data_IF_928625680656
#
_entry.id   IF_928625680656
#
_cell.length_a   1.000
_cell.length_b   1.000
_cell.length_c   1.000
_cell.angle_alpha   90.00
_cell.angle_beta   90.00
_cell.angle_gamma   90.00
#
_symmetry.space_group_name_H-M   'P 1'
#
loop_
_entity.id
_entity.type
_entity.pdbx_description
1 polymer ?
#
# COMPACT_ATOMS: atom_id res chain seq x y z
N UNK A 1 -41.11 -12.17 -73.32
CA UNK A 1 -39.11 -12.55 -73.26
C UNK A 1 -38.53 -13.13 -71.94
N UNK A 2 -38.67 -14.13 -72.03
CA UNK A 2 -37.30 -15.13 -70.73
C UNK A 2 -37.03 -14.33 -69.85
N UNK A 3 -37.06 -14.23 -68.44
CA UNK A 3 -36.59 -15.51 -67.40
C UNK A 3 -34.95 -15.22 -67.35
N UNK A 4 -34.70 -15.06 -65.73
CA UNK A 4 -33.74 -14.74 -65.50
C UNK A 4 -33.69 -14.71 -63.76
N UNK A 5 -33.55 -15.75 -62.86
CA UNK A 5 -32.81 -16.19 -61.96
C UNK A 5 -31.57 -16.00 -61.39
N UNK A 6 -31.12 -15.68 -60.28
CA UNK A 6 -29.55 -16.51 -59.47
C UNK A 6 -29.64 -15.75 -58.17
N UNK A 7 -30.61 -15.95 -56.99
CA UNK A 7 -30.14 -16.38 -55.74
C UNK A 7 -29.03 -15.81 -54.57
N UNK A 8 -29.52 -15.31 -54.09
CA UNK A 8 -28.63 -16.14 -52.23
C UNK A 8 -27.83 -15.50 -52.09
N UNK A 9 -27.65 -14.40 -50.73
CA UNK A 9 -26.91 -15.29 -49.66
C UNK A 9 -27.25 -14.42 -48.37
N UNK A 10 -27.63 -14.46 -47.20
CA UNK A 10 -27.38 -14.00 -45.62
C UNK A 10 -26.04 -13.50 -45.61
N UNK A 11 -26.22 -12.79 -44.35
CA UNK A 11 -25.09 -12.42 -43.44
C UNK A 11 -24.10 -11.58 -43.93
N UNK A 12 -23.70 -10.53 -42.83
CA UNK A 12 -23.23 -10.74 -41.41
C UNK A 12 -23.57 -9.46 -40.62
N UNK A 13 -23.99 -9.78 -38.93
CA UNK A 13 -24.20 -9.08 -38.21
C UNK A 13 -22.82 -8.52 -37.39
N UNK A 14 -22.98 -7.59 -36.25
CA UNK A 14 -22.27 -7.66 -35.40
C UNK A 14 -21.07 -6.17 -35.61
N UNK A 15 -20.99 -5.20 -35.77
CA UNK A 15 -19.43 -4.12 -34.84
C UNK A 15 -20.20 -2.82 -34.33
N UNK A 16 -21.20 -2.84 -33.80
CA UNK A 16 -21.55 -1.69 -33.05
C UNK A 16 -21.81 -2.58 -31.72
N UNK A 17 -21.03 -3.65 -31.34
CA UNK A 17 -21.17 -4.44 -29.65
C UNK A 17 -19.87 -3.56 -29.00
N UNK A 18 -19.47 -2.43 -29.62
CA UNK A 18 -18.43 -1.94 -28.71
C UNK A 18 -19.25 -0.88 -27.96
N UNK A 19 -19.79 -1.73 -26.94
CA UNK A 19 -20.29 -1.05 -25.68
C UNK A 19 -19.65 0.08 -25.10
N UNK A 20 -20.37 1.10 -25.62
CA UNK A 20 -19.97 2.46 -24.39
C UNK A 20 -19.88 2.13 -23.42
N UNK A 21 -19.10 1.40 -22.10
CA UNK A 21 -19.35 1.12 -20.78
C UNK A 21 -19.20 2.75 -20.14
N UNK A 22 -20.74 3.30 -19.48
CA UNK A 22 -21.11 4.34 -19.33
C UNK A 22 -19.87 4.65 -18.52
N UNK A 23 -19.58 6.05 -18.20
CA UNK A 23 -18.53 6.68 -17.37
C UNK A 23 -18.90 6.44 -15.74
N UNK A 24 -19.52 5.88 -15.18
CA UNK A 24 -19.59 5.29 -13.81
C UNK A 24 -19.49 3.99 -13.99
N UNK A 25 -20.05 3.14 -15.02
CA UNK A 25 -19.05 1.64 -14.66
C UNK A 25 -17.49 1.52 -14.93
N UNK A 26 -17.09 2.32 -15.93
CA UNK A 26 -15.56 2.50 -15.67
C UNK A 26 -15.38 3.13 -14.63
N UNK A 27 -15.65 4.05 -13.58
CA UNK A 27 -14.71 4.75 -12.28
C UNK A 27 -14.93 3.18 -11.46
N UNK A 28 -16.20 2.60 -11.49
CA UNK A 28 -15.98 1.66 -10.39
C UNK A 28 -15.64 0.11 -11.11
N UNK A 29 -15.39 -0.09 -12.30
CA UNK A 29 -13.99 -0.97 -12.71
C UNK A 29 -12.55 -0.47 -12.18
N UNK A 30 -12.43 0.60 -12.51
CA UNK A 30 -10.77 0.91 -11.63
C UNK A 30 -10.72 0.59 -10.75
N UNK A 31 -11.94 1.40 -9.79
CA UNK A 31 -11.53 1.17 -8.03
C UNK A 31 -11.82 -0.20 -7.87
N UNK A 32 -12.54 -1.16 -8.49
CA UNK A 32 -12.46 -2.74 -7.91
C UNK A 32 -11.25 -3.00 -8.10
N UNK A 33 -10.45 -3.13 -9.58
CA UNK A 33 -8.58 -3.46 -10.03
C UNK A 33 -8.07 -2.98 -8.50
N UNK A 34 -8.45 -1.69 -8.01
CA UNK A 34 -7.22 -1.20 -7.62
C UNK A 34 -7.11 -1.86 -6.08
N UNK A 35 -8.42 -2.19 -5.39
CA UNK A 35 -9.12 -2.57 -4.65
C UNK A 35 -8.04 -4.49 -4.79
N UNK A 36 -8.66 -4.99 -5.64
CA UNK A 36 -7.45 -6.56 -6.10
C UNK A 36 -6.51 -5.99 -6.19
N UNK A 37 -5.38 -5.47 -6.84
CA UNK A 37 -4.52 -4.69 -6.27
C UNK A 37 -3.89 -4.72 -5.21
N UNK A 38 -4.35 -4.20 -4.11
CA UNK A 38 -4.16 -3.52 -2.71
C UNK A 38 -3.87 -4.75 -2.05
N UNK A 39 -5.13 -5.71 -1.87
CA UNK A 39 -5.58 -6.95 -1.36
C UNK A 39 -4.64 -8.19 -1.79
N UNK A 40 -4.21 -8.09 -3.34
CA UNK A 40 -3.13 -9.17 -3.76
C UNK A 40 -2.43 -9.83 -3.04
N UNK A 41 -1.54 -9.22 -1.79
CA UNK A 41 -0.77 -10.12 -0.89
C UNK A 41 -0.96 -10.75 0.11
N UNK A 42 -2.39 -10.65 0.25
CA UNK A 42 -3.57 -11.46 1.20
C UNK A 42 -4.37 -11.82 0.79
N UNK A 43 -5.37 -11.65 -0.41
CA UNK A 43 -6.55 -12.17 -0.95
C UNK A 43 -5.81 -12.44 -2.26
N UNK A 44 -6.66 -13.62 -1.93
CA UNK A 44 -6.48 -14.47 -4.25
C UNK A 44 -8.27 -14.58 -4.48
N UNK A 45 -8.81 -14.17 -5.53
CA UNK A 45 -10.01 -14.23 -5.82
C UNK A 45 -10.08 -15.05 -6.86
N UNK A 46 -10.87 -15.94 -7.14
CA UNK A 46 -11.17 -17.44 -8.15
C UNK A 46 -12.74 -17.42 -8.59
N UNK A 47 -12.80 -16.55 -9.90
CA UNK A 47 -14.09 -17.47 -10.06
C UNK A 47 -14.46 -18.66 -10.94
N UNK A 48 -15.29 -19.15 -10.11
CA UNK A 48 -16.02 -20.49 -10.56
C UNK A 48 -16.78 -20.65 -11.28
N UNK A 49 -16.90 -20.85 -13.07
CA UNK A 49 -17.51 -20.45 -13.94
C UNK A 49 -18.29 -21.22 -13.92
N UNK A 50 -18.80 -22.50 -13.52
CA UNK A 50 -19.51 -23.62 -13.19
C UNK A 50 -20.81 -23.17 -11.67
N UNK A 51 -20.50 -22.21 -11.03
CA UNK A 51 -21.35 -21.85 -9.70
C UNK A 51 -21.73 -20.43 -10.35
N UNK A 52 -21.06 -19.80 -10.85
CA UNK A 52 -21.04 -18.26 -11.31
C UNK A 52 -20.48 -17.77 -9.80
N UNK A 53 -19.99 -18.35 -9.25
CA UNK A 53 -19.37 -17.64 -7.56
C UNK A 53 -18.10 -17.54 -7.76
N UNK A 54 -17.61 -16.60 -6.85
CA UNK A 54 -16.17 -15.65 -6.52
C UNK A 54 -15.97 -16.63 -5.03
N UNK A 55 -14.84 -17.47 -5.08
CA UNK A 55 -14.23 -18.05 -4.18
C UNK A 55 -12.71 -17.57 -3.66
N UNK A 56 -13.24 -17.11 -2.40
CA UNK A 56 -12.02 -15.93 -1.81
C UNK A 56 -11.10 -17.12 -1.08
N UNK A 57 -9.77 -16.71 -1.38
CA UNK A 57 -8.84 -17.36 -0.69
C UNK A 57 -7.72 -16.33 0.53
N UNK A 58 -7.52 -16.54 1.55
CA UNK A 58 -6.56 -15.98 2.09
C UNK A 58 -5.05 -16.58 2.06
N UNK A 59 -3.92 -16.07 1.71
CA UNK A 59 -2.76 -16.13 1.15
C UNK A 59 -2.15 -16.42 2.62
N UNK A 60 -1.78 -17.64 2.59
CA UNK A 60 -0.33 -17.92 3.79
C UNK A 60 0.48 -18.79 3.50
N UNK A 61 1.76 -18.10 3.85
CA UNK A 61 2.77 -19.04 3.29
C UNK A 61 2.99 -20.25 4.68
N UNK A 62 2.49 -19.96 5.46
CA UNK A 62 2.39 -21.74 6.33
C UNK A 62 1.72 -22.42 5.93
N UNK A 63 1.03 -21.98 5.02
CA UNK A 63 0.03 -23.20 4.29
C UNK A 63 0.66 -24.15 3.02
N UNK A 64 0.30 -25.93 3.36
CA UNK A 64 0.99 -26.86 2.04
C UNK A 64 0.72 -26.18 0.77
N UNK A 65 -0.70 -25.54 0.40
CA UNK A 65 -0.84 -25.07 -0.83
C UNK A 65 -0.80 -23.45 -1.04
N UNK A 66 -0.48 -22.84 -0.10
CA UNK A 66 -0.24 -21.62 0.35
C UNK A 66 -1.44 -20.66 0.34
N UNK A 67 -2.42 -21.20 0.50
CA UNK A 67 -3.77 -20.55 0.62
C UNK A 67 -4.81 -21.38 0.87
N UNK A 68 -6.16 -20.33 1.96
CA UNK A 68 -7.09 -21.43 2.58
C UNK A 68 -8.14 -19.88 2.17
N UNK A 69 -9.39 -21.57 1.68
CA UNK A 69 -10.23 -20.39 1.36
C UNK A 69 -11.37 -20.03 2.46
N UNK A 70 -11.88 -18.42 2.14
CA UNK A 70 -12.37 -18.31 3.39
C UNK A 70 -14.46 -18.01 2.94
N UNK A 71 -14.92 -18.00 3.78
CA UNK A 71 -16.46 -17.61 4.05
C UNK A 71 -16.40 -15.59 3.61
N UNK A 72 -17.51 -15.91 2.61
CA UNK A 72 -17.69 -14.13 2.18
C UNK A 72 -17.81 -13.25 3.85
N UNK A 73 -18.31 -14.31 5.50
CA UNK A 73 -18.02 -13.44 6.51
C UNK A 73 -16.46 -12.68 7.09
N UNK A 74 -15.72 -13.96 6.63
CA UNK A 74 -14.36 -14.05 6.90
C UNK A 74 -13.40 -12.56 6.15
N UNK A 75 -14.31 -12.87 4.69
CA UNK A 75 -13.55 -11.76 4.01
C UNK A 75 -14.11 -10.45 4.67
N UNK A 76 -15.31 -10.21 4.88
CA UNK A 76 -15.50 -9.02 5.55
C UNK A 76 -15.26 -8.77 6.44
N UNK A 77 -15.09 -9.41 7.95
CA UNK A 77 -14.21 -9.03 8.88
C UNK A 77 -12.84 -8.85 8.55
N UNK A 78 -11.89 -9.58 7.47
CA UNK A 78 -10.71 -8.60 6.91
C UNK A 78 -10.42 -7.86 6.46
N UNK A 79 -11.45 -7.01 5.82
CA UNK A 79 -11.46 -5.83 5.50
C UNK A 79 -11.97 -4.64 5.91
N UNK A 80 -12.96 -4.75 6.90
CA UNK A 80 -13.26 -3.84 7.56
C UNK A 80 -12.16 -3.65 8.98
N UNK A 81 -11.95 -4.77 9.29
CA UNK A 81 -10.99 -5.02 11.31
C UNK A 81 -9.60 -5.52 10.77
N UNK A 82 -9.08 -6.39 9.73
CA UNK A 82 -8.16 -6.85 10.05
C UNK A 82 -6.87 -5.80 9.21
N UNK A 83 -7.12 -5.43 7.77
CA UNK A 83 -6.96 -4.79 6.97
C UNK A 83 -6.34 -3.57 7.39
N UNK A 84 -7.37 -2.36 7.69
CA UNK A 84 -7.26 -1.29 8.47
C UNK A 84 -6.19 -1.33 9.51
N UNK A 85 -5.89 -2.41 10.33
CA UNK A 85 -5.44 -2.85 11.62
C UNK A 85 -4.02 -2.83 11.05
N UNK A 86 -3.52 -3.31 10.26
CA UNK A 86 -2.57 -3.56 9.10
C UNK A 86 -1.87 -2.34 8.60
N UNK A 87 -2.45 -1.59 8.09
CA UNK A 87 -2.18 -0.45 7.37
C UNK A 87 -2.15 0.59 8.59
N UNK A 88 -2.62 0.69 9.59
CA UNK A 88 -2.19 1.46 10.92
C UNK A 88 -1.27 1.14 11.36
N UNK A 89 -0.85 -0.56 11.69
CA UNK A 89 0.66 -0.89 12.26
C UNK A 89 1.41 -0.37 11.14
N UNK A 90 1.47 -0.46 9.98
CA UNK A 90 2.66 -0.47 9.32
C UNK A 90 3.04 1.22 9.43
N UNK A 91 1.66 2.00 8.78
CA UNK A 91 1.97 3.50 8.90
C UNK A 91 2.77 4.07 10.56
N UNK A 92 2.28 3.59 11.48
CA UNK A 92 2.77 4.11 12.83
C UNK A 92 4.28 3.71 12.75
N UNK A 93 4.29 2.23 12.27
CA UNK A 93 6.35 1.89 12.36
C UNK A 93 6.80 2.81 11.43
N UNK A 94 6.44 3.00 10.30
CA UNK A 94 7.06 4.28 9.15
C UNK A 94 7.05 5.41 9.86
N UNK A 95 6.19 5.79 10.92
CA UNK A 95 6.14 7.37 11.50
C UNK A 95 7.24 7.46 12.23
N UNK A 96 7.64 6.20 13.34
CA UNK A 96 8.69 6.04 14.22
C UNK A 96 10.35 6.49 13.38
N UNK A 97 10.22 5.01 12.60
CA UNK A 97 11.27 5.20 11.70
C UNK A 97 11.44 6.87 11.20
N UNK A 98 10.77 7.48 10.47
CA UNK A 98 11.15 8.85 10.54
C UNK A 98 10.96 9.19 11.31
N UNK A 99 10.31 9.64 12.15
CA UNK A 99 10.98 10.83 13.95
C UNK A 99 12.69 10.39 14.14
N UNK A 100 12.69 9.06 14.13
CA UNK A 100 13.94 8.44 14.63
C UNK A 100 14.88 9.26 13.85
N UNK A 101 14.89 8.96 12.68
CA UNK A 101 15.56 9.69 11.45
C UNK A 101 15.88 11.52 11.54
N UNK A 102 15.02 12.22 12.05
CA UNK A 102 14.34 13.28 12.05
C UNK A 102 15.62 13.63 13.24
N UNK A 103 15.44 12.82 14.27
CA UNK A 103 15.88 13.52 15.54
C UNK A 103 17.53 13.25 15.11
N UNK A 104 17.87 12.23 14.53
CA UNK A 104 19.60 11.44 14.56
C UNK A 104 19.76 12.12 14.00
N UNK A 105 19.58 13.14 12.73
CA UNK A 105 20.14 14.20 11.43
C UNK A 105 20.51 15.43 13.05
N UNK A 106 19.19 15.77 13.29
CA UNK A 106 19.41 16.84 14.17
C UNK A 106 20.37 16.89 15.70
N UNK A 107 20.18 15.40 16.23
CA UNK A 107 21.55 15.20 16.93
C UNK A 107 23.07 15.00 16.17
N UNK A 108 23.17 14.42 15.39
CA UNK A 108 24.38 14.54 14.62
C UNK A 108 24.94 16.02 14.52
N UNK A 109 23.83 16.98 13.69
CA UNK A 109 23.83 18.13 13.20
C UNK A 109 24.41 18.91 14.77
N UNK A 110 24.17 18.77 15.77
CA UNK A 110 24.11 19.94 16.83
C UNK A 110 25.74 18.98 17.29
N UNK A 111 26.37 17.99 17.01
CA UNK A 111 27.30 17.05 17.13
C UNK A 111 28.68 17.61 16.34
N UNK A 112 28.16 18.06 15.32
CA UNK A 112 29.41 18.69 14.46
C UNK A 112 29.59 20.14 14.77
N UNK A 113 28.68 21.08 15.16
CA UNK A 113 28.53 22.00 15.36
C UNK A 113 29.28 22.74 16.95
N UNK A 114 29.39 21.79 18.11
CA UNK A 114 29.84 22.02 19.25
C UNK A 114 31.00 21.55 19.10
N UNK A 115 31.63 20.32 18.52
CA UNK A 115 32.31 19.17 18.82
C UNK A 115 32.22 18.43 19.91
N UNK A 116 33.29 17.58 20.13
CA UNK A 116 33.16 16.23 20.99
C UNK A 116 32.51 16.85 22.35
N UNK A 117 33.55 17.64 23.26
CA UNK A 117 33.92 17.96 24.58
C UNK A 117 32.37 18.91 25.03
N UNK A 118 32.68 19.65 24.19
CA UNK A 118 31.50 20.62 24.61
C UNK A 118 30.14 20.05 24.12
N UNK A 119 29.81 19.02 23.10
CA UNK A 119 28.67 18.73 22.72
C UNK A 119 28.04 17.61 24.28
N UNK A 120 29.67 17.22 24.43
CA UNK A 120 29.09 15.82 26.10
C UNK A 120 28.87 17.10 26.63
N UNK A 121 29.47 18.51 27.39
CA UNK A 121 29.17 19.27 28.37
C UNK A 121 27.86 19.55 28.24
N UNK A 122 27.23 19.93 26.96
CA UNK A 122 25.80 20.44 26.69
C UNK A 122 24.91 19.28 26.91
N UNK A 123 25.27 18.20 26.80
CA UNK A 123 24.47 16.94 27.13
C UNK A 123 24.37 16.28 28.64
N UNK A 124 25.18 16.65 29.19
CA UNK A 124 25.09 16.16 30.62
C UNK A 124 24.34 17.61 31.42
N UNK A 125 24.31 18.48 31.49
CA UNK A 125 23.31 19.44 31.71
C UNK A 125 22.36 19.31 31.01
N UNK A 126 21.62 18.53 30.19
CA UNK A 126 20.06 18.55 29.73
C UNK A 126 20.00 17.00 30.33
N UNK A 127 20.63 16.41 30.82
CA UNK A 127 19.88 14.92 31.19
C UNK A 127 18.96 14.52 32.00
N UNK A 128 17.65 13.93 31.56
CA UNK A 128 16.64 13.48 31.86
C UNK A 128 16.41 11.98 30.41
N UNK A 129 16.68 11.03 31.48
CA UNK A 129 16.68 9.65 30.97
C UNK A 129 17.45 9.36 29.42
N UNK A 130 18.32 8.16 29.83
CA UNK A 130 18.70 7.25 28.71
C UNK A 130 18.83 7.55 27.55
N UNK A 131 19.02 8.43 26.27
CA UNK A 131 18.58 8.38 25.30
C UNK A 131 19.58 7.69 24.27
N UNK A 132 19.77 6.12 23.88
CA UNK A 132 20.58 5.04 23.24
C UNK A 132 20.99 5.91 21.91
N UNK A 133 20.40 7.23 21.19
CA UNK A 133 20.98 7.77 20.20
C UNK A 133 22.44 8.64 20.21
N UNK A 134 22.51 9.19 21.94
CA UNK A 134 23.28 9.67 21.92
C UNK A 134 24.73 9.09 22.18
N UNK A 135 24.55 7.95 22.87
CA UNK A 135 25.30 6.94 23.34
C UNK A 135 26.16 6.83 21.90
N UNK A 136 25.29 6.35 20.55
CA UNK A 136 25.76 6.08 19.09
C UNK A 136 26.54 7.23 19.02
N UNK A 137 26.12 8.29 18.90
CA UNK A 137 27.25 9.47 18.10
C UNK A 137 28.41 9.56 19.20
N UNK A 138 28.36 9.67 20.12
CA UNK A 138 29.80 9.41 20.93
C UNK A 138 30.49 8.43 20.57
N UNK A 139 30.70 7.33 20.38
CA UNK A 139 30.98 6.01 20.27
C UNK A 139 30.75 6.15 18.90
N UNK A 140 30.71 6.87 18.10
CA UNK A 140 31.43 7.31 16.33
C UNK A 140 32.59 7.04 16.13
N UNK A 141 33.46 5.79 15.30
CA UNK A 141 34.68 6.32 14.62
C UNK A 141 34.92 7.11 13.64
N UNK A 142 35.93 7.83 13.17
CA UNK A 142 36.04 8.95 11.81
C UNK A 142 35.29 8.54 10.80
N UNK A 143 35.26 6.87 10.41
CA UNK A 143 34.83 6.63 9.39
C UNK A 143 33.09 6.70 9.14
N UNK A 144 32.99 6.52 10.67
CA UNK A 144 31.21 6.46 10.41
C UNK A 144 30.61 7.89 10.45
N UNK A 145 31.70 8.85 10.95
CA UNK A 145 31.42 10.29 11.17
C UNK A 145 31.21 10.90 10.05
N UNK A 146 31.99 10.39 8.91
CA UNK A 146 32.58 10.52 7.88
C UNK A 146 31.42 10.23 6.51
N UNK A 147 30.75 9.12 6.56
CA UNK A 147 29.66 8.56 6.15
C UNK A 147 28.41 9.26 6.54
N UNK A 148 28.30 9.44 7.73
CA UNK A 148 26.60 9.94 7.69
C UNK A 148 27.13 11.46 7.66
N UNK A 149 27.83 11.97 7.87
CA UNK A 149 27.99 13.32 7.45
C UNK A 149 28.15 13.47 5.56
N UNK A 150 28.78 12.53 4.59
CA UNK A 150 28.52 12.71 3.56
C UNK A 150 26.82 11.93 3.27
N UNK A 151 26.31 11.34 4.01
CA UNK A 151 24.67 10.93 3.84
C UNK A 151 23.85 12.57 4.30
N UNK A 152 23.83 13.11 4.99
CA UNK A 152 23.23 14.37 5.62
C UNK A 152 23.53 15.60 4.92
N UNK A 153 24.94 15.60 4.11
CA UNK A 153 25.20 16.82 3.69
C UNK A 153 24.91 16.37 1.70
N UNK A 154 24.76 14.86 1.53
CA UNK A 154 23.99 14.59 0.02
C UNK A 154 22.55 15.13 0.10
N UNK A 155 22.34 16.38 0.28
CA UNK A 155 20.59 16.32 0.10
C UNK A 155 19.86 15.95 -0.93
N UNK A 156 20.59 15.46 -1.99
CA UNK A 156 19.82 14.76 -3.16
C UNK A 156 19.27 13.43 -2.12
N UNK A 157 20.76 12.15 -1.52
CA UNK A 157 20.16 11.28 -1.44
C UNK A 157 19.19 11.14 -0.09
N UNK A 158 19.60 12.02 0.82
CA UNK A 158 19.12 12.09 1.90
C UNK A 158 17.25 12.13 1.51
N UNK A 159 16.83 13.73 0.92
CA UNK A 159 15.79 13.92 0.59
C UNK A 159 15.07 13.18 -0.15
N UNK A 160 15.86 12.71 -0.92
CA UNK A 160 15.03 11.60 -1.72
C UNK A 160 14.20 10.35 -0.60
N UNK A 161 15.01 9.67 -0.32
CA UNK A 161 14.78 8.25 0.63
C UNK A 161 13.60 9.14 1.40
N UNK A 162 13.68 9.93 2.57
CA UNK A 162 12.93 11.09 3.39
C UNK A 162 11.34 11.34 2.65
N UNK A 163 11.60 11.36 1.16
CA UNK A 163 10.27 11.76 0.23
C UNK A 163 9.65 10.54 0.13
N UNK A 164 10.57 9.49 -0.08
CA UNK A 164 9.97 8.22 -0.43
C UNK A 164 9.97 7.62 0.66
N UNK A 165 9.60 8.02 2.19
CA UNK A 165 9.12 7.14 2.91
C UNK A 165 7.79 8.33 3.56
N UNK A 166 8.10 9.76 3.29
CA UNK A 166 6.82 10.31 3.82
C UNK A 166 5.55 10.17 2.51
N UNK A 167 5.99 9.78 1.15
CA UNK A 167 5.14 9.74 0.17
C UNK A 167 4.35 8.24 0.89
N UNK A 168 5.07 7.14 1.55
CA UNK A 168 4.48 6.08 1.59
C UNK A 168 3.68 6.12 2.74
N UNK A 169 4.31 7.17 3.53
CA UNK A 169 3.24 7.16 4.73
C UNK A 169 1.36 8.15 4.35
N UNK A 170 1.91 8.68 3.43
CA UNK A 170 0.64 9.19 3.12
C UNK A 170 0.05 8.60 2.23
N UNK A 171 0.30 7.68 1.47
CA UNK A 171 -0.43 6.64 0.77
C UNK A 171 -1.03 5.87 1.67
N UNK A 172 -0.38 5.33 3.05
CA UNK A 172 -1.11 4.23 4.14
C UNK A 172 -1.91 5.03 4.44
N UNK A 173 -2.02 6.69 5.00
CA UNK A 173 -3.20 7.13 5.46
C UNK A 173 -4.69 7.07 4.34
N UNK A 174 -4.30 7.79 3.14
CA UNK A 174 -5.44 7.66 2.13
C UNK A 174 -5.89 6.39 2.11
N UNK A 175 -5.14 4.86 2.24
CA UNK A 175 -5.60 3.25 2.19
C UNK A 175 -6.79 3.78 3.67
N UNK A 176 -5.97 4.31 4.66
CA UNK A 176 -7.22 4.46 5.69
C UNK A 176 -7.84 4.83 5.70
N UNK A 177 -8.51 5.97 5.14
CA UNK A 177 -9.76 7.27 5.02
C UNK A 177 -10.13 6.74 3.75
N UNK A 178 -9.92 5.93 2.67
CA UNK A 178 -10.89 5.54 1.75
C UNK A 178 -11.41 3.83 1.98
N UNK A 179 -10.93 3.12 3.11
CA UNK A 179 -11.06 2.16 3.78
C UNK A 179 -12.86 2.28 4.19
N UNK A 180 -12.04 3.28 5.43
CA UNK A 180 -13.42 3.99 6.62
C UNK A 180 -14.58 4.62 5.50
N UNK A 181 -14.36 5.25 4.75
CA UNK A 181 -15.41 5.59 3.51
C UNK A 181 -16.11 4.60 2.63
N UNK A 182 -15.62 3.88 2.18
CA UNK A 182 -16.09 2.91 0.85
C UNK A 182 -16.68 1.20 1.79
N UNK A 183 -16.19 0.90 2.98
CA UNK A 183 -16.43 -0.45 3.43
C UNK A 183 -16.32 -0.43 5.06
N UNK A 184 -17.03 0.50 4.76
CA UNK A 184 -17.18 0.93 6.56
C UNK A 184 -18.82 0.03 6.85
N UNK A 185 -19.35 -0.28 5.88
CA UNK A 185 -21.06 -1.06 5.73
C UNK A 185 -20.37 -2.21 4.98
N UNK A 186 -21.18 -3.24 5.35
CA UNK A 186 -21.19 -4.80 4.86
C UNK A 186 -21.71 -5.04 3.29
N UNK A 187 -22.76 -3.98 3.65
CA UNK A 187 -23.41 -4.15 1.82
C UNK A 187 -22.17 -3.56 0.85
N UNK A 188 -21.05 -2.15 1.03
CA UNK A 188 -20.69 -1.79 0.10
C UNK A 188 -19.25 -3.05 -0.30
N UNK A 189 -19.41 -3.42 0.85
CA UNK A 189 -18.37 -4.92 0.67
C UNK A 189 -18.87 -5.96 0.02
N UNK A 190 -20.26 -6.53 0.03
CA UNK A 190 -20.93 -7.76 -0.67
C UNK A 190 -20.81 -6.96 -1.67
N UNK A 191 -21.66 -5.49 -2.45
CA UNK A 191 -21.17 -4.79 -3.59
C UNK A 191 -19.70 -5.25 -4.45
N UNK A 192 -18.73 -4.96 -3.93
CA UNK A 192 -17.21 -5.32 -4.29
C UNK A 192 -17.45 -6.64 -4.44
N UNK A 193 -17.54 -7.54 -4.10
CA UNK A 193 -17.65 -8.58 -4.08
C UNK A 193 -18.50 -9.57 -5.23
N UNK A 194 -19.29 -9.00 -5.80
CA UNK A 194 -20.62 -9.10 -7.00
C UNK A 194 -20.02 -8.75 -7.51
N UNK A 195 -18.97 -7.47 -7.70
CA UNK A 195 -18.58 -6.72 -9.35
C UNK A 195 -17.29 -7.43 -9.61
N UNK A 196 -16.30 -8.11 -8.83
CA UNK A 196 -15.09 -8.28 -9.31
C UNK A 196 -15.24 -10.10 -10.12
N UNK A 197 -16.56 -10.23 -10.25
CA UNK A 197 -16.77 -11.43 -11.27
C UNK A 197 -16.69 -10.80 -12.70
N UNK A 198 -17.42 -9.26 -12.51
CA UNK A 198 -16.59 -8.95 -14.34
C UNK A 198 -15.29 -8.72 -14.22
N UNK A 199 -14.50 -8.98 -13.33
CA UNK A 199 -13.16 -8.48 -13.92
C UNK A 199 -12.21 -9.96 -13.75
N UNK A 200 -12.59 -11.18 -13.89
CA UNK A 200 -11.85 -12.50 -13.50
C UNK A 200 -12.83 -13.39 -14.83
#
# INVERSE_FOLDING_TARGET
MNKGNFSKLEDNSNDAGQMFIDMKDHYEIEYINFIINILEPFIDFQFNKVTDVINIFYKDSKLPDGKKEISVKEFIHFIQISFPRFIKEEANDLSKVINKEHLDKDTFERFLKLGIDEFKESYVKQKKEKDDMYDTVINMDTDEIEKRKKFYNDEKGYNELSKVMRSKLTYLDRLLHFNKEKHSKIDDILKLIENIKYLL
#
